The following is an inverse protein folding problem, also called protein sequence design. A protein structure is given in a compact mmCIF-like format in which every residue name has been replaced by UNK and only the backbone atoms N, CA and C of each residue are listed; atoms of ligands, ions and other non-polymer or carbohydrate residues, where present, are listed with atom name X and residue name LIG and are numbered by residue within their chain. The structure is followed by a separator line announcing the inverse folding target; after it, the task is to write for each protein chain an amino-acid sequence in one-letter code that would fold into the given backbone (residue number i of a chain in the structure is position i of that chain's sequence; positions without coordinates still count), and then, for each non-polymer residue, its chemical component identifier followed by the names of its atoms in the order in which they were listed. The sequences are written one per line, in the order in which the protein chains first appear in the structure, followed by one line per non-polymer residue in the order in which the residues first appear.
data_IF_761535292270
#
_entry.id   IF_761535292270
#
_cell.length_a   1.000
_cell.length_b   1.000
_cell.length_c   1.000
_cell.angle_alpha   90.00
_cell.angle_beta   90.00
_cell.angle_gamma   90.00
#
_symmetry.space_group_name_H-M   'P 1'
#
loop_
_entity.id
_entity.type
_entity.pdbx_description
1 polymer ?
#
# COMPACT_ATOMS: atom_id res chain seq x y z
N UNK A 1 -16.24 -23.19 1.01
CA UNK A 1 -15.49 -21.98 1.89
C UNK A 1 -15.43 -20.72 0.95
N UNK A 2 -16.84 -20.16 0.77
CA UNK A 2 -16.63 -19.18 -0.21
C UNK A 2 -15.94 -17.80 0.53
N UNK A 3 -14.66 -17.78 0.01
CA UNK A 3 -13.79 -16.42 0.48
C UNK A 3 -14.36 -15.08 0.17
N UNK A 4 -15.66 -14.35 1.27
CA UNK A 4 -16.03 -13.34 0.81
C UNK A 4 -15.41 -12.16 0.59
N UNK A 5 -13.86 -11.97 1.39
CA UNK A 5 -12.65 -11.09 0.79
C UNK A 5 -11.49 -11.76 0.61
N UNK A 6 -10.51 -11.14 0.04
CA UNK A 6 -9.19 -11.82 -0.33
C UNK A 6 -8.35 -10.52 -0.33
N UNK A 7 -7.38 -10.49 0.30
CA UNK A 7 -5.98 -9.49 0.46
C UNK A 7 -4.84 -10.12 0.21
N UNK A 8 -4.28 -9.51 -0.83
CA UNK A 8 -3.02 -10.01 -1.56
C UNK A 8 -1.77 -9.11 -1.75
N UNK A 9 -1.11 -9.28 -2.00
CA UNK A 9 0.15 -8.28 -2.21
C UNK A 9 0.54 -9.52 -4.26
N UNK A 10 -0.04 -8.33 -5.20
CA UNK A 10 0.53 -8.25 -6.68
C UNK A 10 1.69 -7.80 -6.94
N UNK A 11 2.58 -8.39 -7.88
CA UNK A 11 3.85 -7.93 -8.61
C UNK A 11 2.77 -7.29 -9.59
N UNK A 12 3.38 -6.31 -10.37
CA UNK A 12 2.87 -5.54 -11.55
C UNK A 12 3.64 -6.25 -12.41
N UNK A 13 3.75 -5.33 -13.48
CA UNK A 13 4.75 -6.00 -15.01
C UNK A 13 5.90 -4.98 -14.35
N UNK A 14 7.39 -5.70 -14.91
CA UNK A 14 8.36 -4.99 -14.66
C UNK A 14 8.47 -4.27 -16.03
N UNK A 15 8.94 -3.32 -15.42
CA UNK A 15 9.37 -1.99 -16.15
C UNK A 15 10.96 -1.72 -16.12
N UNK A 16 11.74 -1.70 -17.11
CA UNK A 16 13.21 -1.49 -17.44
C UNK A 16 13.30 0.51 -17.44
N UNK A 17 14.30 0.59 -16.44
CA UNK A 17 14.65 2.18 -16.34
C UNK A 17 16.30 2.18 -16.37
N UNK A 18 16.31 2.47 -17.75
CA UNK A 18 18.54 2.28 -17.72
C UNK A 18 18.88 0.60 -17.50
N UNK A 19 19.91 0.86 -16.53
CA UNK A 19 20.37 -0.46 -16.04
C UNK A 19 19.44 -1.04 -14.88
N UNK A 20 18.33 -0.48 -14.75
CA UNK A 20 18.01 -1.04 -13.51
C UNK A 20 16.44 -1.74 -13.65
N UNK A 21 16.10 -3.08 -13.20
CA UNK A 21 14.49 -3.21 -13.53
C UNK A 21 13.75 -3.23 -12.14
N UNK A 22 12.23 -2.71 -12.87
CA UNK A 22 11.66 -2.15 -11.47
C UNK A 22 10.08 -2.61 -11.59
N UNK A 23 10.12 -3.29 -10.55
CA UNK A 23 8.72 -3.86 -10.35
C UNK A 23 8.06 -3.95 -9.25
N UNK A 24 6.76 -3.18 -9.94
CA UNK A 24 5.88 -2.49 -8.61
C UNK A 24 4.97 -3.21 -8.64
N UNK A 25 4.81 -3.47 -6.45
CA UNK A 25 4.08 -4.00 -5.74
C UNK A 25 2.97 -3.34 -5.68
N UNK A 26 1.95 -3.48 -5.42
CA UNK A 26 0.66 -3.34 -4.99
C UNK A 26 -0.47 -4.55 -4.18
N UNK A 27 -0.98 -4.19 -2.71
CA UNK A 27 -1.68 -4.72 -1.99
C UNK A 27 -3.03 -4.61 -2.56
N UNK A 28 -3.55 -5.91 -2.81
CA UNK A 28 -5.55 -6.00 -3.78
C UNK A 28 -6.07 -6.48 -2.07
N UNK A 29 -7.19 -5.66 -2.24
CA UNK A 29 -8.57 -6.04 -1.58
C UNK A 29 -9.61 -6.39 -2.05
N UNK A 30 -9.92 -7.72 -2.39
CA UNK A 30 -10.99 -7.61 -3.33
C UNK A 30 -11.98 -8.14 -1.98
N UNK A 31 -13.18 -8.16 -2.10
CA UNK A 31 -14.41 -8.22 -1.53
C UNK A 31 -16.01 -8.74 -2.36
N UNK A 32 -16.23 -9.73 -1.79
CA UNK A 32 -17.02 -10.29 -3.28
C UNK A 32 -18.52 -9.95 -2.10
N UNK A 33 -19.26 -9.46 -2.45
CA UNK A 33 -20.77 -9.13 -1.74
C UNK A 33 -21.85 -10.20 -2.71
N UNK A 34 -23.05 -10.43 -2.09
CA UNK A 34 -24.27 -10.99 -2.85
C UNK A 34 -24.86 -10.21 -3.88
N UNK A 35 -24.53 -9.07 -4.27
CA UNK A 35 -24.88 -8.05 -5.09
C UNK A 35 -23.86 -7.05 -5.69
N UNK A 36 -22.72 -7.71 -5.87
CA UNK A 36 -21.69 -6.91 -6.76
C UNK A 36 -19.94 -7.37 -5.59
N UNK A 37 -19.14 -6.40 -6.46
CA UNK A 37 -17.70 -6.73 -6.13
C UNK A 37 -17.08 -5.68 -5.99
N UNK A 38 -16.45 -5.44 -5.04
CA UNK A 38 -15.60 -4.46 -4.59
C UNK A 38 -13.87 -4.93 -4.86
N UNK A 39 -13.06 -4.08 -5.81
CA UNK A 39 -11.63 -4.47 -5.67
C UNK A 39 -10.98 -3.15 -5.47
N UNK A 40 -9.79 -3.00 -4.76
CA UNK A 40 -9.33 -2.10 -4.35
C UNK A 40 -7.84 -2.39 -4.27
N UNK A 41 -7.23 -1.16 -5.16
CA UNK A 41 -5.70 -1.29 -5.42
C UNK A 41 -4.70 -0.34 -4.99
N UNK A 42 -3.67 -0.53 -4.08
CA UNK A 42 -2.83 0.12 -3.09
C UNK A 42 -1.46 -0.57 -3.17
N UNK A 43 -0.73 0.38 -3.95
CA UNK A 43 0.90 0.49 -4.18
C UNK A 43 1.39 0.78 -3.03
N UNK A 44 2.33 -0.06 -2.43
CA UNK A 44 2.84 -0.50 -1.09
C UNK A 44 4.43 -0.35 -1.37
N UNK A 45 5.47 -0.87 -2.48
CA UNK A 45 6.84 -1.21 -2.78
C UNK A 45 7.05 -1.15 -4.19
N UNK A 46 8.14 -0.97 -4.30
CA UNK A 46 8.63 -0.87 -5.69
C UNK A 46 9.98 -1.90 -5.15
N UNK A 47 10.00 -2.80 -6.01
CA UNK A 47 11.33 -3.79 -6.37
C UNK A 47 12.37 -3.66 -7.56
N UNK A 48 13.44 -3.01 -6.86
CA UNK A 48 14.27 -2.20 -7.58
C UNK A 48 15.65 -3.63 -7.60
N UNK A 49 16.04 -4.33 -9.13
CA UNK A 49 16.88 -5.30 -9.42
C UNK A 49 17.71 -4.52 -10.24
N UNK A 50 19.01 -4.51 -10.09
CA UNK A 50 19.88 -3.85 -10.71
C UNK A 50 20.49 -5.05 -12.01
N UNK A 51 20.48 -4.07 -13.17
CA UNK A 51 20.75 -5.08 -14.83
C UNK A 51 22.45 -4.24 -15.22
N UNK A 52 23.26 -4.64 -14.79
CA UNK A 52 24.77 -4.44 -15.14
C UNK A 52 25.60 -5.67 -15.67
N UNK A 53 26.49 -5.13 -15.98
CA UNK A 53 27.56 -6.25 -16.41
C UNK A 53 27.69 -7.37 -15.58
N UNK A 54 27.75 -8.83 -16.08
CA UNK A 54 27.66 -10.04 -15.00
C UNK A 54 28.59 -10.40 -14.01
N UNK A 55 29.74 -9.72 -13.95
CA UNK A 55 30.25 -9.46 -13.00
C UNK A 55 29.77 -8.40 -11.74
N UNK A 56 29.19 -8.04 -11.97
CA UNK A 56 28.64 -6.83 -11.15
C UNK A 56 27.29 -6.86 -10.90
N UNK A 57 26.44 -7.89 -12.00
CA UNK A 57 25.15 -8.30 -10.95
C UNK A 57 24.79 -9.83 -10.45
N UNK A 58 26.03 -10.60 -10.06
CA UNK A 58 25.67 -11.48 -9.59
C UNK A 58 25.87 -11.40 -8.08
N UNK A 59 25.47 -10.41 -7.18
CA UNK A 59 25.38 -10.22 -6.06
C UNK A 59 25.07 -8.80 -5.32
N UNK A 60 24.07 -8.25 -5.75
CA UNK A 60 22.64 -7.26 -5.18
C UNK A 60 21.67 -7.89 -5.12
N UNK A 61 21.61 -7.76 -3.67
CA UNK A 61 20.24 -8.36 -3.85
C UNK A 61 19.00 -7.35 -4.17
N UNK A 62 17.84 -7.90 -4.23
CA UNK A 62 16.82 -7.12 -4.46
C UNK A 62 16.26 -5.95 -3.68
N UNK A 63 15.94 -4.67 -3.96
CA UNK A 63 16.01 -3.73 -2.97
C UNK A 63 14.99 -3.19 -3.24
N UNK A 64 14.05 -3.58 -1.87
CA UNK A 64 12.43 -3.20 -1.95
C UNK A 64 12.30 -1.62 -1.11
N UNK A 65 11.62 -0.64 -2.12
CA UNK A 65 11.45 0.54 -1.70
C UNK A 65 10.08 1.14 -1.46
N UNK A 66 9.83 1.18 0.08
CA UNK A 66 8.54 1.26 0.21
C UNK A 66 8.09 2.60 -0.22
N UNK A 67 6.63 2.64 -0.68
CA UNK A 67 5.88 3.59 -1.21
C UNK A 67 4.90 4.39 0.45
N UNK A 68 5.16 5.09 0.96
CA UNK A 68 4.63 5.92 2.13
C UNK A 68 3.42 6.45 1.87
N UNK A 69 2.53 5.88 2.31
CA UNK A 69 0.77 6.38 1.89
C UNK A 69 0.28 7.49 2.99
N UNK A 70 0.85 8.88 2.62
CA UNK A 70 1.03 10.01 3.58
C UNK A 70 -0.14 10.59 3.14
N UNK A 71 -0.94 10.53 2.52
CA UNK A 71 -2.80 10.81 2.22
C UNK A 71 -3.23 10.29 3.19
N UNK A 72 -3.02 8.53 3.90
CA UNK A 72 -3.71 8.05 4.20
C UNK A 72 -3.59 8.57 5.93
N UNK A 73 -2.50 8.62 6.42
CA UNK A 73 -1.71 8.76 7.55
C UNK A 73 -2.41 10.58 8.21
N UNK A 74 -2.04 11.26 7.14
CA UNK A 74 -3.00 12.73 7.38
C UNK A 74 -4.90 12.37 7.57
N UNK A 75 -5.01 11.26 7.21
CA UNK A 75 -7.16 11.29 7.02
C UNK A 75 -7.02 10.73 8.38
N UNK A 76 -6.18 9.99 8.90
CA UNK A 76 -5.96 9.11 10.12
C UNK A 76 -6.02 10.29 10.94
N UNK A 77 -4.73 10.88 10.88
CA UNK A 77 -4.50 11.87 12.21
C UNK A 77 -5.98 13.11 11.71
N UNK A 78 -6.20 13.51 10.93
CA UNK A 78 -7.40 14.51 10.89
C UNK A 78 -8.72 14.09 11.59
N UNK A 79 -8.60 12.44 11.28
CA UNK A 79 -10.20 11.73 11.93
C UNK A 79 -9.93 11.97 13.69
N UNK A 80 -8.55 11.64 14.05
CA UNK A 80 -8.70 11.40 15.38
C UNK A 80 -8.64 12.63 15.57
N UNK A 81 -7.65 13.50 15.08
CA UNK A 81 -7.68 14.83 15.80
C UNK A 81 -9.61 15.27 16.19
N UNK A 82 -10.49 15.24 15.16
CA UNK A 82 -11.92 15.35 14.90
C UNK A 82 -12.64 14.83 15.86
N UNK A 83 -12.20 13.33 16.16
CA UNK A 83 -12.88 12.63 17.23
C UNK A 83 -12.73 13.30 18.94
N UNK A 84 -10.79 13.49 18.97
CA UNK A 84 -10.44 13.90 20.19
C UNK A 84 -11.30 15.52 20.88
N UNK A 85 -10.95 16.33 19.59
CA UNK A 85 -12.06 17.74 19.84
C UNK A 85 -13.69 17.23 20.25
N UNK A 86 -14.39 16.37 19.49
CA UNK A 86 -15.26 16.06 20.01
C UNK A 86 -16.11 15.61 21.19
N UNK A 87 -15.06 14.45 21.68
CA UNK A 87 -14.96 14.28 23.27
C UNK A 87 -14.64 14.91 24.33
N UNK A 88 -14.01 16.05 23.50
CA UNK A 88 -13.19 17.35 25.39
C UNK A 88 -14.72 17.95 24.72
N UNK A 89 -15.61 18.54 23.80
CA UNK A 89 -16.39 19.38 23.56
C UNK A 89 -18.03 18.89 24.36
N UNK A 90 -18.24 17.40 23.75
CA UNK A 90 -18.99 16.80 24.02
C UNK A 90 -19.07 16.58 25.36
N UNK A 91 -17.75 16.34 26.65
CA UNK A 91 -17.66 16.19 28.15
C UNK A 91 -17.99 17.62 28.66
N UNK A 92 -18.18 19.30 28.17
CA UNK A 92 -18.25 20.29 28.52
C UNK A 92 -19.77 20.54 28.69
N UNK A 93 -20.55 19.40 27.84
CA UNK A 93 -22.07 19.91 27.73
C UNK A 93 -22.96 19.52 28.42
N UNK A 94 -22.35 18.11 29.76
CA UNK A 94 -23.11 17.26 30.84
C UNK A 94 -23.00 18.09 32.16
N UNK A 95 -22.39 19.81 32.23
CA UNK A 95 -22.26 19.44 33.60
C UNK A 95 -23.43 21.08 33.57
#
# INVERSE_FOLDING_TARGET
MDKFFSWETKRGEPVRVGDWVVTPQSQVLAVQLPFGGFVWHRPVSVVVEGYGEPEAASGRDPQIIPIPDVTRQALWAILGLSLLVNLLFSGRRRS
#
